data_IF_138328437623
#
_entry.id   IF_138328437623
#
_cell.length_a   1.000
_cell.length_b   1.000
_cell.length_c   1.000
_cell.angle_alpha   90.00
_cell.angle_beta   90.00
_cell.angle_gamma   90.00
#
_symmetry.space_group_name_H-M   'P 1'
#
loop_
_entity.id
_entity.type
_entity.pdbx_description
1 polymer ?
#
# COMPACT_ATOMS: atom_id res chain seq x y z
N UNK A 1 0.17 -1.38 9.13
CA UNK A 1 -1.24 -0.42 9.54
C UNK A 1 -0.57 0.93 9.08
N UNK A 2 -2.13 1.51 8.52
CA UNK A 2 -1.98 2.71 8.07
C UNK A 2 -2.79 3.65 8.35
N UNK A 3 -2.00 4.57 8.77
CA UNK A 3 -2.19 6.18 9.07
C UNK A 3 -2.69 7.58 8.29
N UNK A 4 -4.25 7.61 8.55
CA UNK A 4 -4.28 8.78 7.72
C UNK A 4 -4.25 9.81 8.33
N UNK A 5 -4.75 11.40 7.33
CA UNK A 5 -4.19 12.65 7.86
C UNK A 5 -5.04 13.02 8.96
N UNK A 6 -6.39 12.44 9.32
CA UNK A 6 -7.37 12.34 10.54
C UNK A 6 -7.18 11.46 11.66
N UNK A 7 -5.84 11.49 11.49
CA UNK A 7 -5.48 9.93 12.54
C UNK A 7 -5.84 9.26 12.28
N UNK A 8 -6.75 8.75 11.34
CA UNK A 8 -7.32 6.98 11.22
C UNK A 8 -6.73 6.18 11.50
N UNK A 9 -6.43 4.81 11.83
CA UNK A 9 -5.61 3.87 11.71
C UNK A 9 -6.36 3.20 11.30
N UNK A 10 -5.73 2.51 10.00
CA UNK A 10 -6.43 1.20 9.62
C UNK A 10 -5.82 0.14 9.73
N UNK A 11 -6.38 -1.30 9.93
CA UNK A 11 -5.23 -2.42 10.25
C UNK A 11 -5.54 -3.11 8.55
N UNK A 12 -3.98 -3.65 8.21
CA UNK A 12 -4.48 -4.22 6.81
C UNK A 12 -3.57 -5.76 6.61
N UNK A 13 -4.59 -6.61 6.45
CA UNK A 13 -3.31 -8.19 6.90
C UNK A 13 -2.81 -8.30 5.33
N UNK A 14 -2.17 -8.45 5.77
CA UNK A 14 -0.65 -9.14 4.60
C UNK A 14 -0.45 -7.90 3.84
N UNK A 15 -0.33 -6.98 4.33
CA UNK A 15 0.08 -5.41 3.12
C UNK A 15 1.59 -5.72 3.54
N UNK A 16 2.29 -5.79 4.49
CA UNK A 16 4.02 -6.16 4.89
C UNK A 16 4.31 -7.27 4.08
N UNK A 17 3.75 -8.21 3.87
CA UNK A 17 4.07 -9.55 2.63
C UNK A 17 4.04 -8.88 1.31
N UNK A 18 2.84 -8.20 0.91
CA UNK A 18 2.50 -8.03 -0.36
C UNK A 18 3.53 -6.57 -1.11
N UNK A 19 3.92 -5.77 -0.18
CA UNK A 19 5.23 -4.77 -0.24
C UNK A 19 6.74 -5.37 -0.34
N UNK A 20 6.91 -6.62 0.40
CA UNK A 20 7.91 -7.42 -0.02
C UNK A 20 7.89 -8.01 -0.81
N UNK A 21 7.29 -8.81 -1.93
CA UNK A 21 6.73 -9.63 -2.76
C UNK A 21 7.11 -8.23 -3.70
N UNK A 22 6.61 -7.13 -3.90
CA UNK A 22 6.63 -6.20 -5.09
C UNK A 22 8.02 -5.50 -4.84
N UNK A 23 8.43 -5.60 -3.93
CA UNK A 23 9.71 -5.39 -3.74
C UNK A 23 11.32 -6.34 -4.55
N UNK A 24 10.85 -7.61 -4.09
CA UNK A 24 11.55 -8.57 -4.64
C UNK A 24 11.33 -9.11 -6.38
N UNK A 25 10.30 -8.48 -6.75
CA UNK A 25 9.65 -7.83 -8.23
C UNK A 25 10.40 -6.79 -8.86
N UNK A 26 11.46 -6.13 -7.87
CA UNK A 26 11.95 -4.98 -8.65
C UNK A 26 11.30 -3.71 -8.64
N UNK A 27 9.63 -3.88 -8.26
CA UNK A 27 8.77 -3.00 -8.42
C UNK A 27 9.11 -1.37 -8.21
N UNK A 28 9.46 -0.25 -8.30
CA UNK A 28 8.90 1.24 -8.20
C UNK A 28 8.31 1.68 -7.21
N UNK A 29 8.41 2.16 -6.54
CA UNK A 29 7.07 3.38 -6.20
C UNK A 29 6.31 4.16 -6.85
N UNK A 30 5.50 3.68 -7.74
CA UNK A 30 4.52 4.23 -8.70
C UNK A 30 2.92 3.93 -8.57
N UNK A 31 1.87 4.57 -8.70
CA UNK A 31 0.67 4.56 -8.96
C UNK A 31 0.38 3.34 -9.60
N UNK A 32 1.13 2.39 -10.86
CA UNK A 32 0.52 1.34 -10.86
C UNK A 32 0.66 0.16 -9.82
N UNK A 33 2.48 0.44 -8.95
CA UNK A 33 2.49 -0.36 -8.01
C UNK A 33 1.57 0.04 -6.47
N UNK A 34 0.94 1.00 -6.58
CA UNK A 34 -0.15 1.33 -5.94
C UNK A 34 -1.65 0.66 -6.07
N UNK A 35 -1.64 0.22 -7.49
CA UNK A 35 -2.69 -0.03 -7.74
C UNK A 35 -2.99 -1.87 -7.94
N UNK A 36 -1.87 -2.18 -7.93
CA UNK A 36 -1.29 -3.63 -7.85
C UNK A 36 -1.40 -3.93 -5.88
N UNK A 37 -0.73 -2.91 -5.31
CA UNK A 37 -1.51 -3.26 -4.41
C UNK A 37 -2.86 -3.34 -3.44
N UNK A 38 -3.60 -2.20 -3.89
CA UNK A 38 -4.77 -2.24 -3.75
C UNK A 38 -5.67 -3.60 -4.53
N UNK A 39 -5.03 -3.98 -5.28
CA UNK A 39 -5.89 -5.27 -6.24
C UNK A 39 -5.17 -6.76 -5.20
N UNK A 40 -4.42 -6.82 -4.73
CA UNK A 40 -3.69 -7.66 -3.67
C UNK A 40 -4.63 -7.66 -2.63
N UNK A 41 -4.58 -7.05 -2.01
CA UNK A 41 -5.30 -6.31 -0.92
C UNK A 41 -6.87 -6.75 -1.07
N UNK A 42 -7.87 -6.44 -2.01
CA UNK A 42 -9.03 -6.68 -2.34
C UNK A 42 -9.35 -8.51 -2.67
N UNK A 43 -7.72 -9.19 -2.93
CA UNK A 43 -8.00 -10.39 -3.39
C UNK A 43 -7.67 -11.09 -1.96
N UNK A 44 -6.95 -10.22 -1.06
CA UNK A 44 -7.14 -10.81 0.34
C UNK A 44 -8.31 -10.58 0.98
N UNK A 45 -9.50 -10.29 0.80
CA UNK A 45 -10.75 -9.62 1.19
C UNK A 45 -10.24 -8.44 2.40
N UNK A 46 -9.55 -7.43 2.07
CA UNK A 46 -9.56 -6.02 2.74
C UNK A 46 -10.73 -5.25 2.24
N UNK A 47 -10.99 -4.77 3.25
CA UNK A 47 -11.75 -3.69 3.27
C UNK A 47 -10.96 -2.65 2.13
N UNK A 48 -11.51 -1.81 1.39
CA UNK A 48 -11.01 -0.80 -0.44
C UNK A 48 -12.70 0.28 0.08
N UNK A 49 -12.04 1.58 0.49
CA UNK A 49 -13.36 2.11 0.73
C UNK A 49 -13.46 2.47 -1.23
N UNK A 50 -15.40 2.77 -1.52
CA UNK A 50 -15.51 2.52 -2.57
C UNK A 50 -15.87 4.02 -2.75
N UNK A 51 -15.70 5.06 -1.99
CA UNK A 51 -15.47 6.48 -2.34
C UNK A 51 -14.50 6.63 -3.29
N UNK A 52 -14.62 7.86 -3.95
CA UNK A 52 -13.44 7.82 -4.91
C UNK A 52 -12.33 8.65 -4.30
N UNK A 53 -13.09 10.01 -3.66
CA UNK A 53 -12.33 10.71 -2.47
C UNK A 53 -11.25 9.58 -1.65
N UNK A 54 -12.17 8.64 -0.93
CA UNK A 54 -11.19 8.17 0.14
C UNK A 54 -10.60 7.08 -0.68
N UNK A 55 -10.39 6.22 -1.85
CA UNK A 55 -10.30 5.59 -2.60
C UNK A 55 -8.63 5.98 -2.87
N UNK A 56 -9.31 7.73 -3.31
CA UNK A 56 -7.54 8.51 -3.60
C UNK A 56 -6.37 8.31 -2.19
N UNK A 57 -7.22 8.54 -1.41
CA UNK A 57 -6.46 8.86 -0.24
C UNK A 57 -5.68 7.64 0.02
N UNK A 58 -6.22 6.50 0.18
CA UNK A 58 -6.08 5.37 0.41
C UNK A 58 -4.92 4.81 -0.28
N UNK A 59 -4.82 4.69 -1.66
CA UNK A 59 -3.79 4.99 -2.88
C UNK A 59 -2.50 5.85 -2.30
N UNK A 60 -2.61 7.26 -2.05
CA UNK A 60 -1.76 7.77 -1.29
C UNK A 60 -1.09 7.33 -0.44
N UNK A 61 -1.74 7.23 0.57
CA UNK A 61 -1.49 6.55 1.82
C UNK A 61 -0.29 5.20 2.20
N UNK A 62 -0.91 4.60 0.62
CA UNK A 62 -0.49 3.10 0.37
C UNK A 62 0.99 3.49 -0.58
N UNK A 63 0.66 4.31 -1.47
CA UNK A 63 2.55 5.04 -2.15
C UNK A 63 3.14 5.19 -1.29
N UNK A 64 2.91 6.03 -0.09
CA UNK A 64 3.61 6.57 0.95
C UNK A 64 4.64 6.05 1.87
N UNK A 65 3.59 4.54 2.55
CA UNK A 65 4.35 3.25 2.71
C UNK A 65 5.02 2.25 2.09
N UNK A 66 4.68 2.16 0.32
CA UNK A 66 5.73 1.80 -0.11
C UNK A 66 6.85 2.20 -0.08
N UNK A 67 6.85 3.74 -0.45
CA UNK A 67 8.43 4.20 -0.62
C UNK A 67 9.09 4.07 0.70
N UNK A 68 8.76 4.33 1.37
CA UNK A 68 9.22 3.86 3.00
C UNK A 68 9.92 2.63 2.71
N UNK A 69 9.12 1.62 2.87
CA UNK A 69 9.31 0.26 2.61
C UNK A 69 10.71 0.00 2.23
N UNK A 70 10.96 0.83 0.47
CA UNK A 70 11.66 0.48 -0.31
C UNK A 70 13.46 1.65 0.38
N UNK A 71 12.86 2.65 0.32
CA UNK A 71 13.70 3.43 0.95
C UNK A 71 14.35 2.92 2.26
N UNK A 72 13.89 2.60 3.74
CA UNK A 72 14.25 1.58 4.29
C UNK A 72 15.13 -0.14 4.41
N UNK A 73 14.78 0.02 3.13
CA UNK A 73 15.54 -1.39 2.73
C UNK A 73 16.07 -1.03 1.25
N UNK A 74 17.34 -0.38 1.29
CA UNK A 74 18.43 -0.23 -0.09
C UNK A 74 18.55 -1.98 -0.07
N UNK A 75 18.63 -2.41 -1.02
CA UNK A 75 18.91 -3.58 -1.75
C UNK A 75 20.11 -3.88 -1.25
N UNK A 76 20.42 -5.31 -0.56
CA UNK A 76 21.73 -5.81 -0.48
C UNK A 76 22.46 -5.88 -1.61
#
# INVERSE_FOLDING_TARGET
MLKFFDDTQVGVIGLDDIMAELHAEGRKATDETTEEIIKRLEARKNYIPSSERARKEYAYVLLKEYRKYVKDRPGG
#
